data_IF_542243360931
#
_entry.id   IF_542243360931
#
_cell.length_a   1.000
_cell.length_b   1.000
_cell.length_c   1.000
_cell.angle_alpha   90.00
_cell.angle_beta   90.00
_cell.angle_gamma   90.00
#
_symmetry.space_group_name_H-M   'P 1'
#
loop_
_entity.id
_entity.type
_entity.pdbx_description
1 polymer ?
#
# COMPACT_ATOMS: atom_id res chain seq x y z
N UNK A 1 52.92 45.73 29.88
CA UNK A 1 52.82 45.76 28.28
C UNK A 1 51.69 44.92 28.05
N UNK A 2 50.68 46.18 27.60
CA UNK A 2 49.46 45.55 27.17
C UNK A 2 48.89 44.91 25.72
N UNK A 3 48.71 43.92 25.47
CA UNK A 3 48.60 43.37 23.91
C UNK A 3 46.90 43.59 23.30
N UNK A 4 46.10 44.09 23.17
CA UNK A 4 45.04 44.57 23.26
C UNK A 4 44.84 44.10 21.45
N UNK A 5 44.32 42.59 21.96
CA UNK A 5 43.66 41.81 20.88
C UNK A 5 42.41 42.42 20.32
N UNK A 6 42.69 42.85 19.18
CA UNK A 6 41.52 43.49 18.35
C UNK A 6 40.89 42.37 17.67
N UNK A 7 40.07 41.79 18.03
CA UNK A 7 38.71 40.37 17.49
C UNK A 7 38.58 41.21 15.85
N UNK A 8 39.10 40.83 14.90
CA UNK A 8 38.47 41.83 13.46
C UNK A 8 37.15 40.80 13.09
N UNK A 9 36.15 41.40 13.80
CA UNK A 9 34.59 41.04 12.77
C UNK A 9 34.23 41.01 11.50
N UNK A 10 34.72 39.93 11.10
CA UNK A 10 34.03 39.63 9.22
C UNK A 10 33.12 40.36 8.73
N UNK A 11 32.74 41.29 8.37
CA UNK A 11 31.76 41.76 8.25
C UNK A 11 31.09 41.02 6.58
N UNK A 12 30.27 40.58 6.90
CA UNK A 12 29.26 39.66 6.03
C UNK A 12 28.81 40.18 5.23
N UNK A 13 29.03 40.29 3.83
CA UNK A 13 28.73 41.28 2.85
C UNK A 13 27.16 40.77 2.46
N UNK A 14 26.54 41.87 2.04
CA UNK A 14 24.92 41.49 1.96
C UNK A 14 24.37 40.55 1.08
N UNK A 15 25.79 40.63 -0.36
CA UNK A 15 25.33 39.41 -1.47
C UNK A 15 25.60 37.81 -0.50
N UNK A 16 26.84 37.65 0.23
CA UNK A 16 26.98 36.62 1.24
C UNK A 16 25.36 36.04 1.90
N UNK A 17 24.92 37.19 2.43
CA UNK A 17 24.18 37.24 2.83
C UNK A 17 22.42 36.41 2.93
N UNK A 18 22.08 36.83 1.27
CA UNK A 18 21.30 36.77 0.53
C UNK A 18 21.25 35.56 -0.06
N UNK A 19 22.51 35.23 -0.60
CA UNK A 19 22.78 33.77 -1.31
C UNK A 19 22.57 32.44 -0.20
N UNK A 20 23.16 32.72 1.08
CA UNK A 20 23.00 31.86 2.41
C UNK A 20 21.83 32.06 2.81
N UNK A 21 20.91 32.80 2.50
CA UNK A 21 19.34 32.59 2.81
C UNK A 21 19.05 32.07 1.96
N UNK A 22 18.87 32.04 0.65
CA UNK A 22 18.72 31.71 -0.70
C UNK A 22 18.39 30.09 -0.25
N UNK A 23 19.84 29.33 0.07
CA UNK A 23 20.34 28.07 -0.37
C UNK A 23 19.69 27.40 1.31
N UNK A 24 19.64 28.21 2.19
CA UNK A 24 18.97 27.77 3.47
C UNK A 24 17.49 27.77 3.37
N UNK A 25 16.52 27.88 2.54
CA UNK A 25 15.47 28.04 2.55
C UNK A 25 14.97 26.96 1.54
N UNK A 26 16.04 26.70 0.15
CA UNK A 26 16.09 25.94 -0.48
C UNK A 26 16.38 24.18 -0.45
N UNK A 27 17.35 24.10 0.62
CA UNK A 27 17.68 23.21 1.68
C UNK A 27 16.64 22.51 2.24
N UNK A 28 16.01 23.61 2.82
CA UNK A 28 14.55 23.32 4.23
C UNK A 28 13.41 22.66 3.51
N UNK A 29 13.02 23.52 2.22
CA UNK A 29 11.87 22.83 1.33
C UNK A 29 12.52 21.65 0.65
N UNK A 30 13.21 21.27 0.39
CA UNK A 30 13.31 20.31 -0.34
C UNK A 30 13.74 19.18 0.67
N UNK A 31 14.08 19.43 2.06
CA UNK A 31 14.02 18.49 3.18
C UNK A 31 12.59 17.63 3.41
N UNK A 32 11.89 19.37 3.78
CA UNK A 32 10.49 19.50 3.93
C UNK A 32 9.59 18.22 3.02
N UNK A 33 9.66 18.43 2.04
CA UNK A 33 8.65 17.36 0.95
C UNK A 33 9.61 16.10 0.39
N UNK A 34 10.70 16.18 1.00
CA UNK A 34 11.43 14.46 1.33
C UNK A 34 10.88 13.84 2.70
N UNK A 35 10.63 14.57 3.36
CA UNK A 35 10.50 13.89 4.91
C UNK A 35 8.89 13.54 4.19
N UNK A 36 8.07 14.50 3.43
CA UNK A 36 6.75 14.07 3.53
C UNK A 36 6.07 13.08 2.44
N UNK A 37 7.12 12.97 1.42
CA UNK A 37 6.80 11.88 0.16
C UNK A 37 7.44 10.50 1.38
N UNK A 38 8.60 10.35 2.14
CA UNK A 38 9.04 9.20 3.37
C UNK A 38 7.82 8.69 3.69
N UNK A 39 7.01 10.14 4.78
CA UNK A 39 6.04 9.83 5.43
C UNK A 39 4.71 9.50 4.55
N UNK A 40 4.63 9.78 3.57
CA UNK A 40 3.31 8.92 2.37
C UNK A 40 4.15 7.47 2.20
N UNK A 41 4.87 7.27 1.85
CA UNK A 41 5.48 5.97 1.06
C UNK A 41 5.45 5.09 2.19
N UNK A 42 5.82 5.56 3.86
CA UNK A 42 5.37 4.57 5.09
C UNK A 42 4.33 3.85 5.08
N UNK A 43 3.08 4.82 4.99
CA UNK A 43 1.96 4.60 5.32
C UNK A 43 1.71 3.90 4.47
N UNK A 44 1.88 3.68 2.66
CA UNK A 44 1.46 3.25 1.87
C UNK A 44 1.90 1.32 2.10
N UNK A 45 2.82 1.48 2.92
CA UNK A 45 4.03 0.00 3.05
C UNK A 45 3.21 -0.83 4.63
N UNK A 46 2.61 -0.37 4.84
CA UNK A 46 2.29 -0.79 6.29
C UNK A 46 0.99 -1.74 5.99
N UNK A 47 1.82 -2.93 5.45
CA UNK A 47 1.70 -4.62 5.40
C UNK A 47 0.15 -5.00 6.41
N UNK A 48 -1.04 -5.21 6.58
CA UNK A 48 -2.28 -5.00 7.28
C UNK A 48 -2.54 -6.59 7.32
N UNK A 49 -2.11 -6.77 8.90
CA UNK A 49 -2.77 -8.71 9.05
C UNK A 49 -4.12 -8.52 9.34
N UNK A 50 -4.54 -9.76 8.35
CA UNK A 50 -6.24 -9.76 8.25
C UNK A 50 -6.10 -11.18 9.05
N UNK A 51 -6.67 -11.76 9.75
CA UNK A 51 -6.82 -12.97 10.58
C UNK A 51 -8.74 -13.52 10.10
N UNK A 52 -8.48 -14.58 9.07
CA UNK A 52 -9.74 -14.63 8.62
C UNK A 52 -10.09 -16.59 9.69
N UNK A 53 -11.29 -16.51 10.51
CA UNK A 53 -11.64 -17.49 11.15
C UNK A 53 -11.63 -18.83 10.57
N UNK A 54 -11.26 -20.15 10.62
CA UNK A 54 -11.06 -21.19 10.39
C UNK A 54 -12.40 -21.65 9.61
N UNK A 55 -13.37 -21.17 10.65
CA UNK A 55 -14.41 -21.99 10.72
C UNK A 55 -15.87 -22.02 9.43
N UNK A 56 -15.12 -20.68 8.87
CA UNK A 56 -15.84 -20.52 7.61
C UNK A 56 -16.03 -21.43 6.34
N UNK A 57 -17.40 -21.68 6.06
CA UNK A 57 -17.58 -22.99 5.02
C UNK A 57 -17.94 -22.30 3.80
N UNK A 58 -17.89 -20.95 3.55
CA UNK A 58 -18.56 -20.38 2.02
C UNK A 58 -17.37 -20.66 1.18
N UNK A 59 -17.83 -20.71 0.25
CA UNK A 59 -17.23 -20.85 -1.21
C UNK A 59 -16.41 -19.59 -1.42
N UNK A 60 -17.05 -18.49 -1.05
CA UNK A 60 -16.33 -17.36 -1.79
C UNK A 60 -16.67 -16.23 -0.39
N UNK A 61 -15.63 -15.91 0.52
CA UNK A 61 -15.72 -14.76 1.73
C UNK A 61 -15.24 -13.57 1.03
N UNK A 62 -15.76 -12.37 1.57
CA UNK A 62 -15.01 -10.91 1.38
C UNK A 62 -14.53 -10.70 2.72
N UNK A 63 -13.41 -10.05 3.37
CA UNK A 63 -13.17 -9.89 4.58
C UNK A 63 -11.90 -9.08 4.31
N UNK A 64 -12.48 -8.10 5.05
CA UNK A 64 -11.75 -6.67 4.57
C UNK A 64 -11.43 -6.09 3.32
N UNK A 65 -10.53 -6.11 2.81
CA UNK A 65 -9.98 -5.90 1.69
C UNK A 65 -9.10 -7.19 0.92
N UNK A 66 -9.91 -8.52 1.24
CA UNK A 66 -9.00 -9.44 0.67
C UNK A 66 -11.00 -10.57 0.25
N UNK A 67 -10.27 -11.21 -0.60
CA UNK A 67 -11.35 -12.57 -0.74
C UNK A 67 -10.90 -13.90 -0.99
N UNK A 68 -11.55 -14.63 -0.06
CA UNK A 68 -11.42 -15.63 0.46
C UNK A 68 -12.06 -16.90 -0.58
N UNK A 69 -11.66 -17.69 -1.35
CA UNK A 69 -11.95 -18.43 -2.56
C UNK A 69 -11.65 -20.02 -1.58
N UNK A 70 -12.71 -20.66 -1.79
CA UNK A 70 -12.21 -21.93 -1.23
C UNK A 70 -13.28 -23.06 -2.19
N UNK A 71 -12.35 -23.70 -2.87
CA UNK A 71 -12.69 -24.88 -4.05
C UNK A 71 -11.68 -26.04 -4.02
N UNK A 72 -11.54 -26.91 -4.83
CA UNK A 72 -10.71 -28.08 -5.26
C UNK A 72 -9.41 -28.39 -4.51
N UNK A 73 -10.23 -28.58 -2.54
CA UNK A 73 -9.67 -29.18 -1.87
C UNK A 73 -8.17 -27.96 -1.48
N UNK A 74 -8.17 -26.51 -2.10
CA UNK A 74 -7.41 -25.51 -1.66
C UNK A 74 -8.34 -24.39 -1.14
N UNK A 75 -7.46 -23.32 -0.47
CA UNK A 75 -7.84 -22.38 -0.20
C UNK A 75 -6.94 -21.15 -0.33
N UNK A 76 -7.27 -20.14 -1.75
CA UNK A 76 -6.98 -19.09 -2.30
C UNK A 76 -7.18 -17.45 -1.37
N UNK A 77 -6.67 -16.74 -1.58
CA UNK A 77 -7.05 -15.53 -0.91
C UNK A 77 -6.24 -14.98 -1.95
N UNK A 78 -6.94 -13.17 -2.38
CA UNK A 78 -6.84 -12.05 -3.19
C UNK A 78 -6.99 -11.05 -2.37
N UNK A 79 -6.60 -9.94 -3.13
CA UNK A 79 -7.19 -8.81 -2.68
C UNK A 79 -7.77 -8.43 -3.40
N UNK A 80 -8.81 -8.09 -2.70
CA UNK A 80 -10.54 -7.67 -2.87
C UNK A 80 -10.44 -6.11 -3.82
N UNK A 81 -9.19 -6.17 -4.58
CA UNK A 81 -8.82 -5.00 -6.02
C UNK A 81 -8.86 -5.38 -7.40
N UNK A 82 -9.56 -4.76 -7.66
CA UNK A 82 -9.83 -4.76 -9.28
C UNK A 82 -8.19 -4.53 -9.86
N UNK A 83 -8.25 -5.23 -11.00
CA UNK A 83 -6.77 -5.75 -11.62
C UNK A 83 -7.09 -4.42 -12.86
N UNK A 84 -7.81 -3.72 -13.26
CA UNK A 84 -7.96 -2.83 -14.25
C UNK A 84 -7.73 -1.20 -13.66
N UNK A 85 -8.38 -0.79 -12.57
CA UNK A 85 -8.77 0.59 -12.41
C UNK A 85 -8.26 0.77 -10.57
N UNK A 86 -8.31 -0.48 -9.81
CA UNK A 86 -8.07 -0.84 -8.51
C UNK A 86 -9.42 -0.70 -7.48
N UNK A 87 -10.88 -0.79 -8.68
CA UNK A 87 -12.10 -0.50 -8.05
C UNK A 87 -11.99 -1.45 -6.87
N UNK A 88 -12.86 -1.60 -5.61
CA UNK A 88 -13.01 -2.91 -4.79
C UNK A 88 -14.09 -3.85 -5.32
N UNK A 89 -14.00 -5.01 -5.64
CA UNK A 89 -14.86 -6.35 -5.65
C UNK A 89 -15.30 -6.82 -4.07
N UNK A 90 -16.90 -6.51 -4.25
CA UNK A 90 -17.58 -6.80 -3.14
C UNK A 90 -18.59 -8.04 -3.35
N UNK A 91 -18.83 -8.32 -4.98
CA UNK A 91 -20.02 -9.55 -4.90
C UNK A 91 -19.30 -10.56 -5.84
N UNK A 92 -20.41 -11.31 -5.72
CA UNK A 92 -20.22 -12.75 -6.37
C UNK A 92 -21.78 -12.78 -7.64
N UNK A 93 -21.53 -13.47 -8.64
CA UNK A 93 -22.23 -13.70 -9.28
C UNK A 93 -22.50 -14.39 -10.68
N UNK A 94 -23.28 -15.29 -10.69
CA UNK A 94 -23.08 -16.59 -11.34
C UNK A 94 -21.83 -17.36 -11.32
N UNK A 95 -20.83 -17.75 -9.95
CA UNK A 95 -20.19 -18.13 -9.53
C UNK A 95 -18.79 -17.08 -9.74
N UNK A 96 -18.74 -16.28 -10.33
CA UNK A 96 -17.67 -15.18 -11.00
C UNK A 96 -17.54 -13.75 -10.02
N UNK A 97 -16.92 -13.43 -9.31
CA UNK A 97 -16.35 -11.94 -8.86
C UNK A 97 -16.48 -11.36 -9.73
N UNK A 98 -17.07 -10.56 -9.61
CA UNK A 98 -17.48 -8.65 -10.36
C UNK A 98 -17.00 -7.73 -9.72
N UNK A 99 -16.66 -7.13 -10.33
CA UNK A 99 -16.29 -5.30 -10.02
C UNK A 99 -17.29 -4.68 -10.60
N UNK A 100 -18.04 -4.08 -9.27
CA UNK A 100 -18.93 -3.07 -10.12
C UNK A 100 -18.86 -1.77 -10.71
N UNK A 101 -17.64 -1.61 -10.74
CA UNK A 101 -17.12 -0.45 -12.01
C UNK A 101 -17.38 -0.44 -13.51
N UNK A 102 -15.94 -1.36 -13.39
CA UNK A 102 -16.77 -1.49 -15.04
C UNK A 102 -17.19 -3.08 -15.91
N UNK A 103 -17.27 -3.88 -14.76
CA UNK A 103 -18.17 -5.22 -15.46
C UNK A 103 -16.61 -6.24 -15.73
N UNK A 104 -15.14 -6.19 -14.60
CA UNK A 104 -14.59 -6.81 -14.84
C UNK A 104 -15.09 -8.37 -14.26
N UNK A 105 -14.96 -9.49 -14.66
CA UNK A 105 -14.99 -10.82 -13.86
C UNK A 105 -13.75 -11.58 -13.81
N UNK A 106 -14.25 -12.30 -12.58
CA UNK A 106 -13.04 -13.27 -12.49
C UNK A 106 -13.36 -14.30 -12.14
N UNK A 107 -12.57 -15.54 -12.26
CA UNK A 107 -13.24 -16.99 -11.28
C UNK A 107 -12.51 -16.99 -9.90
N UNK A 108 -13.26 -18.03 -9.64
CA UNK A 108 -12.39 -18.04 -8.37
C UNK A 108 -10.90 -18.21 -8.10
N UNK A 109 -10.43 -18.84 -9.31
CA UNK A 109 -8.96 -19.22 -9.22
C UNK A 109 -8.16 -17.77 -9.41
N UNK A 110 -8.88 -16.62 -9.65
CA UNK A 110 -8.43 -15.20 -9.69
C UNK A 110 -8.39 -14.81 -10.47
N UNK A 111 -8.62 -16.03 -11.97
CA UNK A 111 -8.31 -15.64 -13.67
C UNK A 111 -9.16 -14.96 -14.28
N UNK A 112 -8.86 -14.08 -14.80
CA UNK A 112 -9.94 -13.32 -15.99
C UNK A 112 -10.96 -13.87 -16.79
N UNK A 113 -12.14 -13.96 -16.33
CA UNK A 113 -13.44 -14.45 -17.20
C UNK A 113 -13.88 -13.21 -18.35
N UNK A 114 -13.91 -12.10 -18.01
CA UNK A 114 -14.77 -11.24 -18.87
C UNK A 114 -14.26 -9.96 -18.60
N UNK A 115 -14.30 -8.64 -19.36
CA UNK A 115 -14.53 -7.55 -18.73
C UNK A 115 -12.59 -6.52 -19.63
N UNK A 116 -12.91 -5.38 -18.99
CA UNK A 116 -11.49 -4.95 -19.26
C UNK A 116 -9.89 -5.05 -18.47
N UNK A 117 -10.19 -6.09 -17.00
CA UNK A 117 -9.24 -6.45 -16.69
C UNK A 117 -8.32 -7.12 -17.60
N UNK A 118 -6.70 -6.97 -17.94
CA UNK A 118 -6.23 -8.06 -18.62
C UNK A 118 -4.69 -9.00 -18.04
N UNK A 119 -5.28 -8.71 -16.38
CA UNK A 119 -4.37 -9.81 -15.76
C UNK A 119 -5.33 -10.06 -14.50
N UNK A 120 -4.94 -11.47 -13.49
CA UNK A 120 -5.51 -12.24 -12.64
C UNK A 120 -5.71 -11.05 -11.58
N UNK A 121 -6.37 -11.54 -10.33
CA UNK A 121 -6.26 -11.02 -9.46
C UNK A 121 -5.13 -11.20 -8.90
N UNK A 122 -5.02 -10.44 -7.79
CA UNK A 122 -3.35 -10.39 -7.05
C UNK A 122 -3.35 -11.53 -5.94
N UNK A 123 -2.73 -12.74 -6.13
CA UNK A 123 -2.92 -13.48 -4.69
C UNK A 123 -1.72 -12.96 -3.55
N UNK A 124 -2.30 -13.23 -2.45
CA UNK A 124 -1.96 -13.06 -1.68
C UNK A 124 -0.99 -14.21 -0.64
N UNK A 125 -0.18 -14.05 0.30
CA UNK A 125 0.64 -15.16 0.54
C UNK A 125 -0.47 -15.21 2.09
N UNK A 126 -0.73 -17.28 1.97
CA UNK A 126 -1.48 -17.55 3.17
C UNK A 126 -0.83 -18.20 4.07
N UNK A 127 -0.86 -17.89 5.44
CA UNK A 127 -0.41 -18.92 6.63
C UNK A 127 -1.79 -19.16 7.01
N UNK A 128 -1.61 -20.20 7.71
CA UNK A 128 -2.84 -21.28 7.78
C UNK A 128 -2.31 -21.60 9.60
N UNK A 129 -3.21 -21.47 10.48
CA UNK A 129 -2.57 -22.05 11.78
C UNK A 129 -3.16 -23.67 11.86
N UNK A 130 -1.81 -24.43 12.17
CA UNK A 130 -2.13 -25.55 11.84
C UNK A 130 -3.51 -26.33 13.30
N UNK A 131 -3.56 -25.47 14.54
CA UNK A 131 -4.26 -25.53 15.93
C UNK A 131 -5.67 -24.77 15.37
N UNK A 132 -5.47 -24.09 15.15
CA UNK A 132 -7.12 -23.25 14.60
C UNK A 132 -7.64 -22.94 13.52
N UNK A 133 -6.82 -23.46 12.69
CA UNK A 133 -7.59 -23.31 10.92
C UNK A 133 -7.51 -22.15 10.84
N UNK A 134 -7.43 -21.24 11.45
CA UNK A 134 -7.25 -19.67 11.21
C UNK A 134 -6.66 -19.29 10.08
N UNK A 135 -6.68 -18.26 9.27
CA UNK A 135 -5.86 -17.98 8.14
C UNK A 135 -5.64 -16.61 8.62
N UNK A 136 -3.81 -16.63 8.31
CA UNK A 136 -3.33 -15.06 8.27
C UNK A 136 -2.86 -14.70 6.74
N UNK A 137 -3.23 -13.62 6.40
CA UNK A 137 -2.93 -12.95 5.29
C UNK A 137 -2.01 -11.49 5.53
N UNK A 138 -0.87 -10.70 4.78
CA UNK A 138 -0.49 -9.81 4.86
C UNK A 138 -1.11 -8.91 3.66
N UNK A 139 -2.28 -8.01 4.00
CA UNK A 139 -2.09 -7.09 2.60
C UNK A 139 -1.53 -5.91 2.72
N UNK A 140 -1.18 -5.25 1.66
CA UNK A 140 -0.35 -4.25 1.52
C UNK A 140 -0.58 -3.16 0.31
#
# INVERSE_FOLDING_TARGET
>A
MSESSAASGKRLSRRSIVRGAFWALTTSAIAAFAWMVSRQSRAWRQSRLVTIPGDSREAVAFVDEVIVCRGDGAVRVFAARCTHLGCRITKVSDGLLVCPCHGSKFRTDGSVAAGPASRPLDLLPLQIDPRTGALTVHVS
#
